data_IF_977864389693
#
_entry.id   IF_977864389693
#
_cell.length_a   1.000
_cell.length_b   1.000
_cell.length_c   1.000
_cell.angle_alpha   90.00
_cell.angle_beta   90.00
_cell.angle_gamma   90.00
#
_symmetry.space_group_name_H-M   'P 1'
#
loop_
_entity.id
_entity.type
_entity.pdbx_description
1 polymer ?
#
# COMPACT_ATOMS: atom_id res chain seq x y z
N UNK A 1 98.91 -15.84 76.66
CA UNK A 1 98.89 -14.79 78.10
C UNK A 1 97.06 -14.04 78.04
N UNK A 2 96.57 -14.23 79.02
CA UNK A 2 95.37 -13.85 78.68
C UNK A 2 95.00 -12.40 79.74
N UNK A 3 94.99 -11.21 79.46
CA UNK A 3 94.59 -9.97 79.55
C UNK A 3 92.99 -9.99 80.26
N UNK A 4 92.64 -10.13 81.13
CA UNK A 4 91.62 -9.45 82.21
C UNK A 4 91.58 -8.63 83.09
N UNK A 5 90.56 -8.18 82.40
CA UNK A 5 90.44 -6.40 82.73
C UNK A 5 89.88 -5.88 84.38
N UNK A 6 89.02 -7.03 84.68
CA UNK A 6 88.19 -7.23 85.87
C UNK A 6 87.39 -5.71 86.21
N UNK A 7 86.98 -5.26 84.86
CA UNK A 7 85.71 -4.17 85.06
C UNK A 7 86.50 -2.93 84.67
N UNK A 8 87.96 -2.48 84.77
CA UNK A 8 88.41 -1.65 84.50
C UNK A 8 88.20 -1.45 82.83
N UNK A 9 88.33 -0.36 82.50
CA UNK A 9 88.06 0.32 81.28
C UNK A 9 89.52 0.59 80.01
N UNK A 10 89.33 0.40 79.19
CA UNK A 10 90.36 0.69 78.18
C UNK A 10 90.05 2.01 77.84
N UNK A 11 91.15 3.18 78.18
CA UNK A 11 90.69 4.72 77.90
C UNK A 11 91.27 5.06 76.50
N UNK A 12 91.20 5.81 75.86
CA UNK A 12 91.65 6.21 73.88
C UNK A 12 91.89 4.99 73.00
N UNK A 13 91.17 3.66 73.17
CA UNK A 13 91.67 2.60 72.53
C UNK A 13 91.62 3.12 71.23
N UNK A 14 92.59 2.33 70.25
CA UNK A 14 92.63 2.79 68.80
C UNK A 14 92.17 1.15 68.57
N UNK A 15 91.08 0.34 67.81
CA UNK A 15 91.14 -0.72 67.43
C UNK A 15 91.98 -0.95 66.77
N UNK A 16 91.74 -2.68 66.23
CA UNK A 16 93.31 -2.95 65.08
C UNK A 16 92.80 -2.65 63.90
N UNK A 17 93.60 -1.17 63.00
CA UNK A 17 93.58 -0.72 62.41
C UNK A 17 93.58 -1.72 60.54
N UNK A 18 93.41 -2.55 60.27
CA UNK A 18 93.41 -2.94 59.16
C UNK A 18 93.00 -2.63 57.84
N UNK A 19 93.07 -2.87 56.40
CA UNK A 19 92.82 -2.83 54.89
C UNK A 19 92.27 -3.87 54.96
N UNK A 20 92.76 -4.95 55.43
CA UNK A 20 91.73 -6.10 54.79
C UNK A 20 91.38 -7.21 56.65
N UNK A 21 90.44 -8.17 56.20
CA UNK A 21 90.16 -8.95 57.39
C UNK A 21 91.31 -9.85 58.06
N UNK A 22 91.43 -10.15 59.32
CA UNK A 22 92.73 -11.10 59.71
C UNK A 22 92.21 -12.50 58.85
N UNK A 23 92.99 -13.15 58.70
CA UNK A 23 93.14 -14.79 58.04
C UNK A 23 92.57 -15.54 58.78
N UNK A 24 93.09 -15.66 60.15
CA UNK A 24 92.76 -16.50 61.43
C UNK A 24 91.72 -15.64 62.28
N UNK A 25 91.02 -15.52 62.47
CA UNK A 25 90.04 -14.91 63.23
C UNK A 25 89.39 -15.13 64.47
N UNK A 26 89.23 -15.08 65.24
CA UNK A 26 88.39 -15.86 66.53
C UNK A 26 86.86 -15.00 66.99
N UNK A 27 86.02 -15.74 67.22
CA UNK A 27 84.55 -15.15 67.59
C UNK A 27 85.03 -14.06 68.56
N UNK A 28 84.44 -12.90 68.16
CA UNK A 28 83.94 -12.01 69.21
C UNK A 28 85.16 -10.83 68.87
N UNK A 29 86.52 -11.23 68.02
CA UNK A 29 87.54 -10.61 67.62
C UNK A 29 86.60 -9.37 66.53
N UNK A 30 87.37 -8.16 67.24
CA UNK A 30 86.82 -6.66 66.54
C UNK A 30 88.06 -6.27 65.92
N UNK A 31 87.95 -5.58 64.74
CA UNK A 31 89.32 -4.67 64.55
C UNK A 31 88.45 -3.38 63.38
N UNK A 32 88.88 -2.36 63.23
CA UNK A 32 88.31 -1.08 61.81
C UNK A 32 89.00 -1.53 60.83
N UNK A 33 88.44 -1.67 59.85
CA UNK A 33 88.92 -1.71 58.23
C UNK A 33 88.46 -0.64 58.13
N UNK A 34 89.82 0.08 57.55
CA UNK A 34 90.23 1.18 57.20
C UNK A 34 89.93 1.35 55.88
N UNK A 35 89.47 0.24 54.69
CA UNK A 35 88.93 0.40 53.52
C UNK A 35 87.49 1.08 53.32
N UNK A 36 86.81 0.11 54.39
CA UNK A 36 85.94 0.18 54.30
C UNK A 36 84.65 1.17 55.37
N UNK A 37 86.26 1.76 56.26
CA UNK A 37 85.68 2.67 57.31
C UNK A 37 84.76 2.10 58.22
N UNK A 38 84.80 0.60 58.55
CA UNK A 38 84.28 0.32 59.53
C UNK A 38 84.79 -0.41 60.44
N UNK A 39 83.82 -0.56 62.33
CA UNK A 39 84.38 -1.39 62.60
C UNK A 39 83.68 -3.40 62.53
N UNK A 40 84.50 -3.96 62.33
CA UNK A 40 83.85 -4.88 61.97
C UNK A 40 84.28 -6.20 63.60
N UNK A 41 83.34 -6.93 63.61
CA UNK A 41 83.26 -8.07 64.42
C UNK A 41 83.10 -9.67 63.53
N UNK A 42 83.86 -10.49 64.09
CA UNK A 42 83.84 -11.93 63.86
C UNK A 42 82.94 -12.56 64.32
N UNK A 43 82.04 -13.18 64.08
CA UNK A 43 80.77 -13.72 64.60
C UNK A 43 81.00 -15.40 64.36
N UNK A 44 82.06 -15.82 64.12
CA UNK A 44 82.49 -17.55 64.12
C UNK A 44 82.70 -17.84 62.82
N UNK A 45 82.03 -17.36 62.10
CA UNK A 45 81.74 -18.10 60.24
C UNK A 45 82.24 -16.69 59.34
N UNK A 46 82.05 -15.70 59.93
CA UNK A 46 82.39 -14.35 59.06
C UNK A 46 82.70 -13.10 59.50
N UNK A 47 83.05 -11.97 58.78
CA UNK A 47 83.20 -10.51 59.42
C UNK A 47 81.73 -10.02 59.01
N UNK A 48 81.25 -9.41 60.20
CA UNK A 48 80.07 -8.21 60.04
C UNK A 48 80.43 -7.20 60.19
N UNK A 49 80.31 -6.42 59.19
CA UNK A 49 79.80 -4.86 59.20
C UNK A 49 78.93 -4.31 60.74
N UNK A 50 79.53 -3.25 61.08
CA UNK A 50 79.28 -2.46 62.26
C UNK A 50 78.05 -1.65 61.58
N UNK A 51 76.68 -1.54 61.59
CA UNK A 51 75.85 -0.77 60.89
C UNK A 51 75.32 0.72 61.84
N UNK A 52 75.77 1.82 61.22
CA UNK A 52 75.53 3.08 62.13
C UNK A 52 73.55 3.52 61.90
N UNK A 53 73.20 3.86 62.64
CA UNK A 53 71.95 4.21 62.86
C UNK A 53 71.48 5.40 61.66
N UNK A 54 72.64 5.73 60.91
CA UNK A 54 72.32 6.71 59.44
C UNK A 54 72.40 5.87 58.83
N UNK A 55 72.65 4.52 58.50
CA UNK A 55 73.02 3.92 57.39
C UNK A 55 71.51 3.13 57.48
N UNK A 56 70.98 2.03 58.56
CA UNK A 56 69.59 2.21 58.89
C UNK A 56 68.79 2.82 58.55
N UNK A 57 69.06 4.30 59.00
CA UNK A 57 67.81 5.34 58.51
C UNK A 57 67.21 5.75 57.05
N UNK A 58 68.93 5.74 56.21
CA UNK A 58 68.73 5.45 54.83
C UNK A 58 68.14 4.72 54.53
N UNK A 59 68.07 3.06 54.77
CA UNK A 59 67.83 2.55 54.13
C UNK A 59 66.02 2.09 54.25
N UNK A 60 65.58 2.54 55.53
CA UNK A 60 64.13 2.80 56.21
C UNK A 60 63.77 3.72 55.34
N UNK A 61 64.59 4.89 54.78
CA UNK A 61 63.68 5.84 54.09
C UNK A 61 63.28 5.80 52.65
N UNK A 62 63.34 4.53 52.44
CA UNK A 62 63.75 3.92 50.42
C UNK A 62 62.64 3.56 50.61
N UNK A 63 62.03 2.92 51.93
CA UNK A 63 60.66 1.79 52.07
C UNK A 63 59.48 2.69 51.47
N UNK A 64 58.47 2.29 51.16
CA UNK A 64 56.91 2.44 51.51
C UNK A 64 56.54 2.02 52.53
N UNK A 65 55.78 3.01 53.50
CA UNK A 65 55.06 2.79 54.56
C UNK A 65 53.91 1.73 53.93
N UNK A 66 53.28 0.91 54.86
CA UNK A 66 52.19 -0.08 55.01
C UNK A 66 50.86 1.29 55.43
N UNK A 67 49.93 1.05 54.12
CA UNK A 67 49.03 1.64 54.96
C UNK A 67 48.21 0.33 54.97
N UNK A 68 47.17 0.52 56.37
CA UNK A 68 46.39 -0.60 56.88
C UNK A 68 45.11 -0.73 55.93
N UNK A 69 44.90 -1.49 55.90
CA UNK A 69 43.72 -3.01 54.43
C UNK A 69 44.46 -2.25 52.98
N UNK A 70 45.77 -1.86 53.33
CA UNK A 70 46.42 -2.79 51.64
C UNK A 70 47.07 -3.15 51.45
N UNK A 71 47.39 -3.72 50.55
CA UNK A 71 48.89 -4.71 49.91
C UNK A 71 49.94 -3.22 49.50
N UNK A 72 51.30 -3.75 49.75
CA UNK A 72 51.95 -3.31 48.97
C UNK A 72 52.37 -3.78 48.28
N UNK A 73 51.89 -3.33 46.62
CA UNK A 73 51.82 -3.08 45.63
C UNK A 73 52.58 -2.24 44.25
N UNK A 74 53.41 -2.55 43.23
CA UNK A 74 53.84 -1.13 42.56
C UNK A 74 52.22 -0.90 41.69
N UNK A 75 51.21 -1.67 41.78
CA UNK A 75 50.84 -0.82 41.10
C UNK A 75 49.04 -0.67 42.03
N UNK A 76 49.15 0.24 43.03
CA UNK A 76 48.12 0.87 43.63
C UNK A 76 47.50 1.83 42.84
N UNK A 77 46.04 1.94 42.56
CA UNK A 77 45.47 2.58 41.82
C UNK A 77 45.68 3.84 42.09
N UNK A 78 46.46 4.53 41.31
CA UNK A 78 46.81 6.32 41.62
C UNK A 78 45.09 6.97 42.20
N UNK A 79 45.90 8.25 43.20
CA UNK A 79 43.97 8.65 43.33
C UNK A 79 43.99 8.96 42.10
N UNK A 80 44.53 9.19 41.09
CA UNK A 80 43.06 9.93 39.73
C UNK A 80 42.34 8.34 39.17
N UNK A 81 42.96 7.40 38.83
CA UNK A 81 42.35 6.46 38.51
C UNK A 81 41.29 6.00 39.58
N UNK A 82 41.74 5.77 40.73
CA UNK A 82 40.35 5.34 41.85
C UNK A 82 39.45 6.58 41.85
N UNK A 83 39.83 7.86 41.89
CA UNK A 83 38.95 9.25 41.71
C UNK A 83 37.77 8.82 39.81
N UNK A 84 38.51 8.58 39.15
CA UNK A 84 38.11 8.13 37.88
C UNK A 84 37.04 6.94 37.93
N UNK A 85 37.22 6.37 38.16
CA UNK A 85 36.51 4.91 39.20
C UNK A 85 35.37 5.11 39.71
N UNK A 86 35.40 5.86 41.10
CA UNK A 86 34.94 6.24 42.02
C UNK A 86 33.65 7.07 41.43
N UNK A 87 33.64 7.97 40.46
CA UNK A 87 33.21 8.89 39.83
C UNK A 87 31.96 8.46 38.86
N UNK A 88 31.97 6.81 38.50
CA UNK A 88 31.05 6.68 37.57
C UNK A 88 29.78 6.19 38.49
N UNK A 89 29.01 6.44 37.92
CA UNK A 89 27.65 6.44 38.31
C UNK A 89 27.01 5.02 38.15
N UNK A 90 26.25 4.26 39.69
CA UNK A 90 26.41 3.02 39.59
C UNK A 90 24.99 2.96 38.39
N UNK A 91 25.16 1.98 37.81
CA UNK A 91 25.01 1.44 36.70
C UNK A 91 24.95 2.06 35.21
N UNK A 92 26.15 2.88 35.42
CA UNK A 92 26.57 3.48 34.03
C UNK A 92 26.74 3.02 32.78
N UNK A 93 26.61 2.92 31.54
CA UNK A 93 26.39 2.41 30.51
C UNK A 93 27.06 3.00 29.01
N UNK A 94 28.27 2.43 28.46
CA UNK A 94 29.28 3.10 27.52
C UNK A 94 28.27 3.32 26.93
N UNK A 95 27.24 3.04 26.60
CA UNK A 95 26.06 3.79 25.27
C UNK A 95 24.75 3.75 25.71
N UNK A 96 24.89 5.59 25.52
CA UNK A 96 23.10 6.22 26.58
C UNK A 96 22.19 6.58 25.34
N UNK A 97 21.33 5.93 25.09
CA UNK A 97 20.85 6.40 23.99
C UNK A 97 19.21 7.52 24.65
N UNK A 98 19.85 9.22 24.87
CA UNK A 98 19.50 9.60 25.33
C UNK A 98 18.05 9.69 25.56
N UNK A 99 17.22 9.66 23.96
CA UNK A 99 15.76 9.85 23.59
C UNK A 99 15.72 9.11 22.49
N UNK A 100 14.54 8.48 22.11
CA UNK A 100 14.08 8.33 20.83
C UNK A 100 12.85 8.61 20.97
N UNK A 101 12.33 9.71 20.20
CA UNK A 101 10.95 10.27 19.45
C UNK A 101 10.27 9.88 18.26
N UNK A 102 8.79 9.86 18.85
CA UNK A 102 7.97 9.24 17.69
C UNK A 102 7.19 10.25 17.49
N UNK A 103 6.69 11.38 16.43
CA UNK A 103 5.88 12.30 16.04
C UNK A 103 5.98 13.09 17.43
N UNK A 104 6.89 13.65 17.29
CA UNK A 104 7.98 13.98 18.77
C UNK A 104 7.24 14.15 20.21
N UNK A 105 6.35 12.85 20.26
CA UNK A 105 6.58 12.19 21.58
C UNK A 105 8.14 10.51 21.88
N UNK A 106 8.77 11.37 23.30
CA UNK A 106 9.47 10.47 23.92
C UNK A 106 9.07 8.68 23.79
N UNK A 107 9.69 7.97 23.52
CA UNK A 107 9.61 6.81 24.09
C UNK A 107 10.90 6.17 24.81
N UNK A 108 10.57 5.19 25.78
CA UNK A 108 11.59 5.06 27.04
C UNK A 108 11.70 3.32 26.49
N UNK A 109 13.06 3.44 26.48
CA UNK A 109 13.70 2.14 26.35
C UNK A 109 13.54 1.44 27.32
N UNK A 110 13.91 0.20 26.89
CA UNK A 110 13.76 -1.31 27.72
C UNK A 110 14.47 -2.41 27.23
N UNK A 111 14.82 -3.30 28.38
CA UNK A 111 16.11 -3.87 28.18
C UNK A 111 16.99 -3.56 26.92
N UNK A 112 17.73 -2.03 26.63
CA UNK A 112 18.39 -1.80 25.70
C UNK A 112 17.66 -1.83 24.46
N UNK A 113 16.10 -2.42 24.12
CA UNK A 113 15.45 -1.54 23.55
C UNK A 113 14.58 -0.69 23.20
N UNK A 114 14.00 -0.08 21.53
CA UNK A 114 13.10 0.95 21.57
C UNK A 114 12.33 -0.31 21.16
N UNK A 115 10.88 -0.38 21.26
CA UNK A 115 10.32 -0.71 20.31
C UNK A 115 9.60 0.31 19.46
N UNK A 116 9.70 0.24 18.02
CA UNK A 116 8.65 1.51 16.94
C UNK A 116 7.97 0.74 16.72
N UNK A 117 6.70 0.93 16.77
CA UNK A 117 5.25 0.47 15.75
C UNK A 117 5.11 1.23 14.87
N UNK A 118 5.27 0.30 13.81
CA UNK A 118 5.00 0.79 12.31
C UNK A 118 3.79 0.16 11.97
N UNK A 119 3.01 1.13 11.57
CA UNK A 119 1.20 0.26 11.25
C UNK A 119 1.93 -1.06 9.89
N UNK A 120 1.53 -2.15 10.43
CA UNK A 120 1.27 -3.30 9.26
C UNK A 120 0.12 -3.31 8.48
N UNK A 121 -1.16 -2.80 9.01
CA UNK A 121 -2.65 -3.18 8.46
C UNK A 121 -3.03 -1.02 8.41
N UNK A 122 -3.25 -1.34 7.38
CA UNK A 122 -4.04 0.06 6.99
C UNK A 122 -4.93 1.02 7.82
N UNK A 123 -5.88 -0.38 8.74
CA UNK A 123 -6.78 -0.14 9.93
C UNK A 123 -5.80 0.71 11.06
N UNK A 124 -4.37 0.35 10.78
CA UNK A 124 -3.27 1.48 12.23
C UNK A 124 -3.57 2.51 11.97
N UNK A 125 -3.52 3.51 10.47
CA UNK A 125 -3.57 4.65 9.82
C UNK A 125 -4.57 5.62 10.89
N UNK A 126 -4.33 6.54 10.83
CA UNK A 126 -5.56 7.85 10.81
C UNK A 126 -5.24 8.32 9.69
N UNK A 127 -6.80 8.53 8.90
CA UNK A 127 -7.03 9.18 8.08
C UNK A 127 -7.15 10.31 8.17
N UNK A 128 -6.43 11.29 6.55
CA UNK A 128 -6.60 12.72 7.10
C UNK A 128 -7.34 13.71 6.76
N UNK A 129 -7.70 14.88 6.62
CA UNK A 129 -9.30 15.14 6.73
C UNK A 129 -10.34 15.33 5.58
N UNK A 130 -9.21 14.63 4.22
CA UNK A 130 -9.69 14.60 2.84
C UNK A 130 -9.80 12.94 2.78
N UNK A 131 -9.86 12.30 3.31
CA UNK A 131 -9.85 10.90 3.19
C UNK A 131 -11.46 10.45 3.13
N UNK A 132 -11.32 9.82 2.08
CA UNK A 132 -13.28 9.74 1.37
C UNK A 132 -13.49 8.35 1.87
N UNK A 133 -13.74 8.25 3.12
CA UNK A 133 -14.36 7.51 3.94
C UNK A 133 -15.79 6.32 3.06
N UNK A 134 -15.84 5.20 3.17
CA UNK A 134 -17.31 4.47 2.71
C UNK A 134 -19.04 5.29 2.92
N UNK A 135 -18.53 5.54 4.07
CA UNK A 135 -19.83 6.20 4.35
C UNK A 135 -20.01 7.76 3.68
N UNK A 136 -19.55 8.57 3.57
CA UNK A 136 -19.06 9.76 2.77
C UNK A 136 -19.46 9.64 1.46
N UNK A 137 -18.92 8.49 0.73
CA UNK A 137 -19.22 8.01 -1.04
C UNK A 137 -20.33 7.59 -1.15
N UNK A 138 -21.10 7.24 -0.10
CA UNK A 138 -22.37 6.35 -0.44
C UNK A 138 -22.96 7.51 -0.06
N UNK A 139 -22.83 8.58 1.26
CA UNK A 139 -23.93 9.61 1.35
C UNK A 139 -23.83 10.61 -0.17
N UNK A 140 -22.75 10.68 -0.89
CA UNK A 140 -22.36 11.24 -2.08
C UNK A 140 -23.62 10.56 -3.43
N UNK A 141 -23.33 9.52 -2.89
CA UNK A 141 -23.90 8.11 -4.46
C UNK A 141 -25.32 8.40 -4.15
N UNK A 142 -26.08 8.95 -2.89
CA UNK A 142 -27.16 8.81 -2.70
C UNK A 142 -28.01 10.09 -2.98
N UNK A 143 -27.17 11.22 -2.67
CA UNK A 143 -27.53 12.72 -3.36
C UNK A 143 -27.44 12.69 -4.71
N UNK A 144 -27.53 12.00 -5.70
CA UNK A 144 -27.33 11.73 -6.77
C UNK A 144 -28.89 11.78 -7.37
N UNK A 145 -29.72 13.10 -8.09
CA UNK A 145 -30.59 12.99 -8.50
C UNK A 145 -30.25 11.81 -9.42
N UNK A 146 -31.16 10.36 -9.34
CA UNK A 146 -31.31 9.69 -10.36
C UNK A 146 -32.48 9.84 -11.13
N UNK A 147 -32.37 9.53 -12.25
CA UNK A 147 -33.35 9.06 -13.23
C UNK A 147 -34.51 8.07 -12.94
N UNK A 148 -35.70 8.11 -12.24
CA UNK A 148 -36.65 7.08 -11.88
C UNK A 148 -37.86 6.59 -12.99
N UNK A 149 -38.46 5.75 -13.06
CA UNK A 149 -40.04 5.30 -13.39
C UNK A 149 -40.95 5.29 -12.61
N UNK A 150 -42.15 5.42 -12.72
CA UNK A 150 -43.02 5.56 -12.33
C UNK A 150 -44.36 5.01 -12.98
N UNK A 151 -45.62 3.68 -12.58
CA UNK A 151 -46.53 3.61 -13.10
C UNK A 151 -47.55 3.82 -12.68
N UNK A 152 -48.41 5.13 -12.86
CA UNK A 152 -49.53 6.21 -12.94
C UNK A 152 -50.65 5.71 -13.63
N UNK A 153 -51.77 5.84 -12.65
CA UNK A 153 -53.02 5.75 -13.50
C UNK A 153 -53.35 6.82 -13.94
N UNK A 154 -53.12 8.12 -13.82
CA UNK A 154 -52.82 9.22 -14.48
C UNK A 154 -52.24 10.44 -13.79
N UNK A 155 -52.06 11.25 -13.86
CA UNK A 155 -50.80 12.04 -13.87
C UNK A 155 -50.95 13.26 -12.59
N UNK A 156 -50.00 12.52 -11.54
CA UNK A 156 -50.31 13.03 -10.01
C UNK A 156 -50.85 14.71 -10.30
N UNK A 157 -51.20 15.45 -9.29
CA UNK A 157 -51.26 17.22 -9.47
C UNK A 157 -50.38 17.13 -8.18
N UNK A 158 -49.40 16.18 -7.37
CA UNK A 158 -48.96 17.31 -6.43
C UNK A 158 -47.95 16.00 -5.87
N UNK A 159 -46.57 16.27 -5.22
CA UNK A 159 -45.54 15.64 -5.42
C UNK A 159 -44.43 14.94 -6.35
N UNK A 160 -45.01 16.13 -7.21
CA UNK A 160 -44.27 16.06 -9.02
C UNK A 160 -42.87 15.65 -8.41
N UNK A 161 -42.16 14.96 -8.86
CA UNK A 161 -40.45 13.98 -9.30
C UNK A 161 -40.34 14.99 -10.58
N UNK A 162 -39.25 15.74 -10.51
CA UNK A 162 -38.79 16.31 -12.12
C UNK A 162 -37.89 14.43 -12.73
N UNK A 163 -37.55 14.57 -11.96
CA UNK A 163 -36.36 13.23 -12.33
C UNK A 163 -37.27 11.66 -12.30
N UNK A 164 -38.45 11.97 -12.23
CA UNK A 164 -39.29 10.38 -12.64
C UNK A 164 -40.11 10.58 -14.19
N UNK A 165 -40.49 9.19 -15.16
CA UNK A 165 -40.87 9.19 -15.60
C UNK A 165 -42.00 8.25 -15.33
N UNK A 166 -42.88 9.03 -15.71
CA UNK A 166 -44.41 8.74 -15.46
C UNK A 166 -45.04 7.94 -16.66
N UNK A 167 -45.63 6.89 -16.41
CA UNK A 167 -46.08 6.12 -17.29
C UNK A 167 -47.73 5.91 -16.98
N UNK A 168 -48.21 6.29 -17.67
CA UNK A 168 -49.85 6.48 -18.12
C UNK A 168 -50.49 5.35 -18.68
N UNK A 169 -51.19 4.55 -18.24
CA UNK A 169 -51.79 3.28 -19.06
C UNK A 169 -52.97 4.45 -20.28
N UNK A 170 -52.72 3.96 -21.77
CA UNK A 170 -53.32 4.29 -22.42
C UNK A 170 -54.57 3.39 -22.60
N UNK A 171 -55.41 4.25 -23.30
CA UNK A 171 -57.11 3.87 -23.46
C UNK A 171 -56.89 3.05 -24.92
N UNK A 172 -55.76 2.68 -25.46
CA UNK A 172 -56.01 2.28 -26.79
C UNK A 172 -55.96 0.76 -26.76
N UNK A 173 -56.50 0.06 -27.52
CA UNK A 173 -56.40 -1.84 -27.58
C UNK A 173 -54.68 -1.91 -28.55
N UNK A 174 -53.80 -1.07 -28.85
CA UNK A 174 -52.77 -1.35 -29.68
C UNK A 174 -51.52 -2.33 -28.79
N UNK A 175 -52.00 -3.79 -29.08
CA UNK A 175 -50.85 -4.58 -28.49
C UNK A 175 -49.10 -4.18 -28.64
N UNK A 176 -48.27 -4.31 -27.23
CA UNK A 176 -47.12 -4.05 -27.35
C UNK A 176 -46.62 -2.42 -26.85
N UNK A 177 -47.72 -1.55 -26.83
CA UNK A 177 -47.92 -0.30 -26.79
C UNK A 177 -49.13 0.44 -25.32
N UNK A 178 -48.30 -0.07 -24.11
CA UNK A 178 -49.47 0.12 -22.92
C UNK A 178 -49.39 1.68 -22.23
N UNK A 179 -48.73 2.21 -22.32
CA UNK A 179 -48.26 3.66 -21.65
C UNK A 179 -48.06 4.64 -22.43
N UNK A 180 -48.01 5.70 -21.91
CA UNK A 180 -47.94 7.15 -22.32
C UNK A 180 -46.85 7.48 -21.64
N UNK A 181 -45.60 7.83 -21.85
CA UNK A 181 -43.99 8.09 -21.03
C UNK A 181 -44.21 10.28 -20.85
N UNK A 182 -45.06 10.53 -20.04
CA UNK A 182 -44.51 11.84 -19.65
C UNK A 182 -42.92 12.30 -18.42
N UNK A 183 -42.62 13.10 -18.78
CA UNK A 183 -41.98 14.30 -17.94
C UNK A 183 -42.51 15.32 -17.35
N UNK A 184 -42.37 15.95 -16.18
CA UNK A 184 -42.65 17.06 -15.49
C UNK A 184 -41.50 17.89 -15.80
N UNK A 185 -41.38 18.56 -16.93
CA UNK A 185 -40.37 20.01 -17.26
C UNK A 185 -41.12 21.18 -17.38
N UNK A 186 -40.17 22.24 -16.84
CA UNK A 186 -40.62 23.51 -16.82
C UNK A 186 -41.75 23.80 -16.02
N UNK A 187 -42.14 23.06 -15.21
CA UNK A 187 -44.01 22.96 -14.77
C UNK A 187 -44.66 22.57 -15.67
N UNK A 188 -44.86 21.80 -16.80
CA UNK A 188 -45.36 21.38 -17.23
C UNK A 188 -45.14 19.98 -17.81
N UNK A 189 -46.48 18.92 -17.83
CA UNK A 189 -46.04 17.57 -18.68
C UNK A 189 -45.90 17.65 -19.87
N UNK A 190 -44.25 17.34 -20.18
CA UNK A 190 -44.81 16.53 -21.40
C UNK A 190 -44.57 15.36 -21.99
N UNK A 191 -45.21 14.92 -22.75
CA UNK A 191 -45.26 13.28 -23.34
C UNK A 191 -43.93 13.46 -24.32
N UNK A 192 -42.79 12.53 -23.35
CA UNK A 192 -40.99 12.02 -24.20
C UNK A 192 -41.57 11.11 -24.82
N UNK A 193 -42.59 10.29 -24.81
CA UNK A 193 -42.63 8.68 -25.06
C UNK A 193 -43.48 8.50 -25.23
N UNK A 194 -44.01 7.65 -26.48
CA UNK A 194 -45.39 7.18 -26.97
C UNK A 194 -44.83 6.06 -28.04
N UNK A 195 -44.95 4.48 -27.36
CA UNK A 195 -44.34 3.14 -28.54
C UNK A 195 -45.05 3.21 -29.61
N UNK A 196 -45.90 4.38 -30.49
CA UNK A 196 -46.29 4.16 -31.46
C UNK A 196 -45.27 4.62 -32.85
N UNK A 197 -45.06 3.65 -33.76
CA UNK A 197 -44.64 3.66 -34.84
C UNK A 197 -45.37 3.72 -36.14
N UNK A 198 -45.74 5.48 -36.43
CA UNK A 198 -46.79 5.86 -37.59
C UNK A 198 -46.08 4.40 -38.93
N UNK A 199 -47.10 4.05 -39.19
CA UNK A 199 -46.20 3.06 -40.26
C UNK A 199 -47.17 3.94 -41.49
N UNK A 200 -48.37 4.88 -41.37
CA UNK A 200 -49.09 4.82 -42.56
C UNK A 200 -48.10 5.46 -43.68
N UNK A 201 -47.38 6.12 -43.47
CA UNK A 201 -46.50 7.02 -44.69
C UNK A 201 -45.41 5.64 -45.39
N UNK A 202 -45.09 4.55 -44.93
CA UNK A 202 -44.62 3.70 -45.18
C UNK A 202 -44.96 2.64 -46.79
N UNK A 203 -44.19 2.43 -47.12
CA UNK A 203 -44.38 1.66 -48.79
C UNK A 203 -45.12 0.33 -47.83
N UNK A 204 -46.24 -0.16 -48.73
CA UNK A 204 -46.46 -1.49 -48.61
C UNK A 204 -46.45 -1.66 -49.67
N UNK A 205 -46.49 -3.51 -49.82
CA UNK A 205 -46.53 -4.63 -50.89
C UNK A 205 -47.47 -5.72 -50.77
N UNK A 206 -47.94 -5.03 -51.66
CA UNK A 206 -49.39 -6.42 -52.07
C UNK A 206 -48.62 -7.51 -53.50
N UNK A 207 -49.29 -8.49 -53.07
CA UNK A 207 -49.01 -9.98 -54.31
C UNK A 207 -50.44 -10.31 -54.61
N UNK A 208 -50.77 -10.26 -56.01
CA UNK A 208 -51.89 -10.90 -56.45
C UNK A 208 -51.35 -11.80 -57.23
N UNK A 209 -52.01 -13.22 -57.04
CA UNK A 209 -52.20 -14.87 -58.34
C UNK A 209 -53.04 -14.44 -59.18
N UNK A 210 -52.73 -14.59 -60.65
CA UNK A 210 -53.52 -14.73 -61.85
C UNK A 210 -54.58 -15.39 -61.81
N UNK A 211 -56.14 -15.36 -62.07
CA UNK A 211 -56.90 -16.61 -61.82
C UNK A 211 -56.52 -17.14 -63.39
N UNK A 212 -57.43 -18.37 -64.23
CA UNK A 212 -57.26 -18.87 -65.61
C UNK A 212 -57.40 -17.97 -66.36
N UNK A 213 -57.28 -17.69 -67.32
CA UNK A 213 -57.18 -16.29 -68.13
C UNK A 213 -57.36 -16.86 -70.15
N UNK A 214 -57.95 -16.58 -70.65
CA UNK A 214 -58.42 -17.24 -72.07
C UNK A 214 -57.97 -15.73 -73.03
N UNK A 215 -57.03 -15.75 -73.98
CA UNK A 215 -56.72 -15.30 -75.08
C UNK A 215 -57.78 -14.24 -75.71
N UNK A 216 -57.69 -13.12 -75.83
CA UNK A 216 -58.85 -12.86 -77.14
C UNK A 216 -58.05 -12.12 -77.88
N UNK A 217 -57.82 -12.33 -79.23
CA UNK A 217 -56.89 -11.54 -80.04
C UNK A 217 -55.67 -11.66 -79.87
N UNK A 218 -54.91 -12.84 -78.71
CA UNK A 218 -53.70 -13.50 -78.99
C UNK A 218 -53.17 -12.18 -77.06
N UNK A 219 -54.19 -11.81 -76.80
CA UNK A 219 -53.91 -10.98 -75.92
C UNK A 219 -54.59 -11.39 -74.12
N UNK A 220 -54.05 -11.34 -73.17
CA UNK A 220 -55.01 -11.90 -71.78
C UNK A 220 -54.84 -10.75 -71.42
N UNK A 221 -56.19 -10.35 -70.68
CA UNK A 221 -56.37 -8.90 -69.59
C UNK A 221 -56.68 -9.88 -68.18
N UNK A 222 -55.99 -9.20 -67.32
CA UNK A 222 -56.60 -9.16 -65.97
C UNK A 222 -56.15 -7.81 -64.97
N UNK A 223 -57.66 -7.69 -64.75
CA UNK A 223 -57.83 -6.99 -63.91
C UNK A 223 -57.66 -7.30 -62.30
N UNK A 224 -56.62 -6.74 -61.39
CA UNK A 224 -56.27 -6.69 -59.97
C UNK A 224 -57.02 -5.91 -59.35
N UNK A 225 -57.64 -5.97 -58.10
CA UNK A 225 -58.54 -4.66 -56.81
C UNK A 225 -57.39 -4.74 -55.93
N UNK A 226 -56.66 -3.47 -55.77
CA UNK A 226 -56.19 -3.40 -54.72
C UNK A 226 -56.49 -2.77 -53.49
N UNK A 227 -56.02 -2.71 -52.05
CA UNK A 227 -56.16 -1.91 -50.36
C UNK A 227 -55.16 -0.39 -50.72
N UNK A 228 -53.94 0.04 -51.78
CA UNK A 228 -53.17 0.89 -51.30
C UNK A 228 -53.28 1.90 -51.13
N UNK A 229 -55.34 2.09 -52.22
CA UNK A 229 -56.11 3.42 -52.46
C UNK A 229 -55.00 4.51 -52.85
N UNK A 230 -54.05 4.01 -53.84
CA UNK A 230 -53.59 5.10 -54.92
C UNK A 230 -52.92 5.08 -55.95
N UNK A 231 -53.05 5.91 -57.10
CA UNK A 231 -52.74 5.68 -58.67
C UNK A 231 -50.90 5.44 -58.55
N UNK A 232 -50.85 5.95 -57.77
CA UNK A 232 -49.23 6.08 -57.18
C UNK A 232 -48.44 5.24 -56.63
N UNK A 233 -49.28 3.94 -57.83
CA UNK A 233 -48.04 2.61 -57.15
C UNK A 233 -46.88 2.40 -58.07
N UNK A 234 -45.80 1.22 -58.26
CA UNK A 234 -44.95 0.28 -58.64
C UNK A 234 -45.51 -1.32 -58.87
N UNK A 235 -45.84 -1.52 -60.55
CA UNK A 235 -46.26 -2.88 -60.45
C UNK A 235 -45.09 -3.40 -61.23
N UNK A 236 -45.27 -4.54 -61.39
CA UNK A 236 -44.69 -5.96 -61.68
C UNK A 236 -45.21 -7.39 -61.54
N UNK A 237 -45.35 -7.56 -62.47
CA UNK A 237 -45.91 -9.17 -63.31
C UNK A 237 -44.89 -9.51 -63.21
N UNK A 238 -44.67 -10.73 -62.73
CA UNK A 238 -43.35 -12.15 -62.16
C UNK A 238 -44.27 -13.60 -62.75
N UNK A 239 -43.19 -14.46 -63.60
CA UNK A 239 -44.07 -15.90 -63.63
C UNK A 239 -43.23 -16.36 -62.36
N UNK A 240 -44.45 -17.61 -61.86
CA UNK A 240 -44.49 -17.80 -60.27
C UNK A 240 -42.95 -19.30 -60.69
N UNK A 241 -43.02 -19.35 -61.63
CA UNK A 241 -42.22 -20.98 -61.49
C UNK A 241 -40.92 -20.49 -61.60
N UNK A 242 -40.67 -19.84 -61.71
CA UNK A 242 -39.05 -18.79 -61.89
C UNK A 242 -38.50 -17.46 -61.42
N UNK A 243 -39.95 -16.78 -60.93
CA UNK A 243 -39.77 -15.36 -60.85
C UNK A 243 -39.31 -14.41 -61.51
N UNK A 244 -39.13 -14.95 -63.23
CA UNK A 244 -38.63 -14.09 -64.46
C UNK A 244 -39.90 -12.85 -64.54
N UNK A 245 -39.37 -11.63 -64.33
CA UNK A 245 -40.00 -10.47 -64.70
C UNK A 245 -40.89 -10.77 -66.29
N UNK A 246 -41.91 -10.21 -66.31
CA UNK A 246 -42.92 -10.38 -67.73
C UNK A 246 -42.95 -9.28 -68.14
N UNK A 247 -42.49 -8.70 -69.38
CA UNK A 247 -42.51 -7.75 -70.18
C UNK A 247 -44.15 -7.41 -70.37
N UNK A 248 -45.10 -6.70 -70.11
CA UNK A 248 -46.16 -6.73 -69.95
C UNK A 248 -46.84 -4.91 -70.40
N UNK A 249 -48.39 -4.94 -70.74
CA UNK A 249 -48.75 -3.68 -70.81
C UNK A 249 -49.16 -3.74 -69.36
N UNK A 250 -48.98 -2.96 -68.62
CA UNK A 250 -49.76 -2.50 -67.14
C UNK A 250 -50.15 -1.09 -67.01
N UNK A 251 -51.52 -1.26 -66.89
CA UNK A 251 -52.65 0.18 -66.64
C UNK A 251 -53.09 0.50 -65.74
N UNK A 252 -52.42 1.41 -64.49
CA UNK A 252 -52.97 1.84 -63.55
C UNK A 252 -54.31 2.57 -63.72
N UNK A 253 -55.41 1.62 -63.73
CA UNK A 253 -56.51 2.39 -64.21
C UNK A 253 -57.45 3.12 -63.24
N UNK A 254 -57.07 2.82 -61.51
CA UNK A 254 -57.62 3.72 -60.93
C UNK A 254 -57.02 3.53 -59.73
N UNK A 255 -57.27 4.18 -58.16
CA UNK A 255 -56.23 4.51 -57.01
C UNK A 255 -56.73 2.86 -56.56
N UNK A 256 -57.61 2.03 -56.93
CA UNK A 256 -58.20 0.80 -56.14
C UNK A 256 -57.75 -0.64 -57.66
N UNK A 257 -57.26 0.31 -58.48
CA UNK A 257 -57.17 -1.12 -59.73
C UNK A 257 -56.17 -0.52 -60.74
N UNK A 258 -55.54 -1.69 -61.48
CA UNK A 258 -54.38 -2.26 -61.62
C UNK A 258 -54.81 -3.49 -63.03
N UNK A 259 -54.70 -3.05 -64.03
CA UNK A 259 -55.29 -3.77 -65.24
C UNK A 259 -53.64 -4.00 -65.99
N UNK A 260 -53.80 -5.53 -66.05
CA UNK A 260 -52.36 -6.62 -66.62
C UNK A 260 -52.51 -6.86 -68.19
N UNK A 261 -52.26 -6.79 -68.84
CA UNK A 261 -52.56 -7.53 -70.48
C UNK A 261 -51.08 -7.71 -70.88
N UNK A 262 -51.24 -8.83 -71.06
CA UNK A 262 -50.08 -9.60 -72.35
C UNK A 262 -50.32 -10.41 -72.76
N UNK A 263 -49.14 -11.00 -74.33
CA UNK A 263 -49.51 -11.31 -74.89
C UNK A 263 -49.62 -13.06 -74.56
N UNK A 264 -50.64 -14.02 -75.42
CA UNK A 264 -50.73 -15.19 -74.53
C UNK A 264 -51.64 -16.30 -76.34
N UNK A 265 -50.24 -16.89 -76.22
CA UNK A 265 -51.10 -17.49 -77.63
C UNK A 265 -51.58 -19.21 -77.22
N UNK A 266 -52.02 -19.21 -75.91
CA UNK A 266 -52.18 -20.56 -75.06
C UNK A 266 -53.18 -19.92 -73.89
N UNK A 267 -54.40 -20.64 -73.31
CA UNK A 267 -55.16 -20.00 -71.41
C UNK A 267 -54.02 -20.18 -71.52
N UNK A 268 -53.86 -19.15 -70.10
CA UNK A 268 -52.72 -18.89 -68.84
C UNK A 268 -53.67 -19.94 -67.23
N UNK A 269 -53.05 -20.87 -67.23
CA UNK A 269 -53.56 -21.48 -66.10
C UNK A 269 -53.53 -20.20 -64.35
N UNK A 270 -54.61 -20.46 -63.64
CA UNK A 270 -54.61 -19.82 -62.96
C UNK A 270 -53.13 -20.22 -61.75
N UNK A 271 -52.90 -19.30 -61.23
CA UNK A 271 -51.27 -19.06 -60.35
C UNK A 271 -50.06 -19.12 -60.86
N UNK A 272 -50.13 -18.98 -63.11
CA UNK A 272 -49.19 -19.06 -63.23
C UNK A 272 -48.22 -17.66 -62.94
N UNK A 273 -49.02 -16.75 -62.73
CA UNK A 273 -47.96 -15.24 -62.59
C UNK A 273 -48.37 -14.50 -61.43
N UNK A 274 -47.34 -13.92 -60.82
CA UNK A 274 -47.80 -12.90 -59.77
C UNK A 274 -47.74 -11.73 -59.64
N UNK A 275 -48.67 -10.63 -59.74
CA UNK A 275 -48.43 -9.31 -59.96
C UNK A 275 -48.01 -8.85 -58.11
N UNK A 276 -46.92 -7.93 -58.79
CA UNK A 276 -46.35 -7.30 -57.18
C UNK A 276 -47.00 -5.65 -57.57
N UNK A 277 -47.61 -5.24 -56.31
CA UNK A 277 -47.80 -4.22 -56.03
C UNK A 277 -46.95 -3.54 -54.96
N UNK A 278 -46.35 -2.32 -55.47
CA UNK A 278 -45.73 -1.57 -53.87
C UNK A 278 -46.29 0.02 -54.12
N UNK A 279 -46.69 0.65 -52.69
CA UNK A 279 -47.27 1.96 -52.78
C UNK A 279 -47.77 2.11 -51.27
#
# INVERSE_FOLDING_TARGET
MTLNLNKNELQNAVLHNLAAAPDTPKKGQVYFDSAANKVKYYNGTKWVDSVSTEEMNTALGDKVDKVSGKQLSTNDFTNDYKSKVDGIASGAQVNVVETVKVNNAALTPSAKAVNITVPTKTSQLTNDSGFATQTYVNQQIGAIDKLKKSIVSALPSSNIDANTIYLVPKSSTESGNYYDEYMYINSKWELIGNSKTDMTGFVKKQTYQNPALTPSGGVVTWTVTHSLNSQDVCATLMRVSDNAQILCEIVFASSTQVVVKMNASANVAANAYKLVLIG
#
